data_IF_540243239573
#
_entry.id   IF_540243239573
#
_cell.length_a   1.000
_cell.length_b   1.000
_cell.length_c   1.000
_cell.angle_alpha   90.00
_cell.angle_beta   90.00
_cell.angle_gamma   90.00
#
_symmetry.space_group_name_H-M   'P 1'
#
loop_
_entity.id
_entity.type
_entity.pdbx_description
1 polymer ?
#
# COMPACT_ATOMS: atom_id res chain seq x y z
N UNK A 1 12.55 2.31 8.59
CA UNK A 1 11.49 1.39 9.01
C UNK A 1 10.83 0.81 7.95
N UNK A 2 10.67 -0.56 8.11
CA UNK A 2 9.62 -1.48 7.18
C UNK A 2 8.46 -0.93 7.63
N UNK A 3 7.16 -0.65 7.23
CA UNK A 3 6.02 -0.63 7.61
C UNK A 3 5.41 -2.16 7.69
N UNK A 4 4.94 -2.13 8.81
CA UNK A 4 4.41 -3.26 9.24
C UNK A 4 2.89 -3.63 9.67
N UNK A 5 1.97 -3.78 8.50
CA UNK A 5 0.03 -3.95 8.27
C UNK A 5 -0.14 -4.70 10.26
N UNK A 6 -0.56 -3.50 10.40
CA UNK A 6 -1.50 -4.36 11.54
C UNK A 6 -2.99 -4.96 11.14
N UNK A 7 -3.39 -5.83 12.56
CA UNK A 7 -5.11 -6.29 12.05
C UNK A 7 -5.95 -5.39 11.24
N UNK A 8 -5.90 -3.74 11.61
CA UNK A 8 -7.02 -3.00 11.23
C UNK A 8 -6.25 -2.79 9.69
N UNK A 9 -5.31 -2.44 9.76
CA UNK A 9 -4.60 -1.68 8.34
C UNK A 9 -5.44 -2.69 7.66
N UNK A 10 -4.65 -4.58 7.58
CA UNK A 10 -5.77 -5.50 6.64
C UNK A 10 -6.65 -5.56 6.45
N UNK A 11 -7.76 -5.39 7.62
CA UNK A 11 -9.44 -5.35 7.39
C UNK A 11 -9.42 -3.70 6.44
N UNK A 12 -8.65 -2.47 6.29
CA UNK A 12 -9.16 -0.82 6.18
C UNK A 12 -8.62 -1.78 4.59
N UNK A 13 -8.03 -2.09 4.21
CA UNK A 13 -7.10 -2.40 2.63
C UNK A 13 -8.06 -3.72 2.22
N UNK A 14 -8.16 -4.82 2.86
CA UNK A 14 -9.03 -5.97 1.90
C UNK A 14 -10.37 -5.28 1.85
N UNK A 15 -11.29 -4.06 2.42
CA UNK A 15 -12.56 -3.40 1.76
C UNK A 15 -12.54 -2.60 0.81
N UNK A 16 -11.34 -2.19 0.84
CA UNK A 16 -11.08 -0.96 -0.64
C UNK A 16 -10.56 -1.82 -1.51
N UNK A 17 -9.52 -2.89 -1.17
CA UNK A 17 -9.05 -3.78 -2.51
C UNK A 17 -10.56 -4.36 -3.17
N UNK A 18 -11.70 -5.03 -2.28
CA UNK A 18 -12.83 -5.52 -3.02
C UNK A 18 -13.65 -4.69 -4.20
N UNK A 19 -13.29 -3.22 -3.58
CA UNK A 19 -14.56 -2.01 -4.47
C UNK A 19 -13.32 -1.93 -5.72
N UNK A 20 -12.40 -0.87 -4.89
CA UNK A 20 -11.38 -0.35 -6.26
C UNK A 20 -9.84 -0.86 -5.82
N UNK A 21 -9.16 -2.02 -6.13
CA UNK A 21 -7.95 -2.62 -6.12
C UNK A 21 -6.71 -1.24 -6.05
N UNK A 22 -6.76 -0.08 -7.01
CA UNK A 22 -6.20 1.21 -6.80
C UNK A 22 -6.11 1.76 -5.84
N UNK A 23 -7.52 1.85 -4.99
CA UNK A 23 -7.53 2.94 -3.72
C UNK A 23 -6.66 2.48 -2.60
N UNK A 24 -6.70 0.55 -3.13
CA UNK A 24 -5.91 -0.05 -1.63
C UNK A 24 -4.47 -0.28 -1.93
N UNK A 25 -4.13 -0.16 -3.13
CA UNK A 25 -2.62 0.05 -3.73
C UNK A 25 -1.90 1.17 -3.16
N UNK A 26 -2.78 2.30 -3.37
CA UNK A 26 -2.33 3.48 -3.79
C UNK A 26 -2.28 3.95 -1.74
N UNK A 27 -3.43 3.47 -0.81
CA UNK A 27 -2.84 3.49 0.50
C UNK A 27 -1.72 2.73 0.96
N UNK A 28 -1.65 1.37 0.27
CA UNK A 28 -0.22 0.64 1.09
C UNK A 28 1.16 1.43 0.43
N UNK A 29 1.02 1.67 -0.52
CA UNK A 29 2.31 2.75 -1.09
C UNK A 29 2.40 4.25 -0.42
N UNK A 30 1.29 4.78 0.09
CA UNK A 30 1.47 5.74 1.13
C UNK A 30 1.87 5.78 2.22
N UNK A 31 1.49 4.32 3.45
CA UNK A 31 1.73 4.09 4.52
C UNK A 31 3.61 3.79 4.56
N UNK A 32 3.45 3.00 3.15
CA UNK A 32 5.36 2.69 2.83
C UNK A 32 6.34 3.67 2.74
N UNK A 33 5.50 4.67 2.28
CA UNK A 33 6.53 5.74 1.74
C UNK A 33 6.56 6.93 3.32
N UNK A 34 5.64 6.71 3.84
CA UNK A 34 5.18 7.69 5.39
C UNK A 34 6.56 7.68 6.06
N UNK A 35 7.42 8.76 6.85
CA UNK A 35 8.12 8.90 7.94
C UNK A 35 7.49 8.19 8.92
N UNK A 36 8.06 8.61 9.85
CA UNK A 36 7.60 8.06 11.67
C UNK A 36 6.20 8.95 11.87
N UNK A 37 6.14 10.05 11.55
CA UNK A 37 4.98 11.24 11.64
C UNK A 37 3.79 11.39 10.81
N UNK A 38 4.14 10.14 9.48
CA UNK A 38 2.72 9.44 8.70
C UNK A 38 2.80 10.56 7.71
N UNK A 39 4.00 11.40 7.37
CA UNK A 39 3.91 12.04 6.49
C UNK A 39 4.95 11.54 5.01
N UNK A 40 4.05 11.88 3.62
CA UNK A 40 4.48 11.49 2.46
C UNK A 40 5.00 13.01 1.88
N UNK A 41 6.38 12.82 1.38
CA UNK A 41 7.27 13.63 0.48
C UNK A 41 7.37 13.25 -0.90
N UNK A 42 6.55 13.31 -1.59
CA UNK A 42 6.35 13.11 -2.71
C UNK A 42 5.53 13.74 -3.86
N UNK A 43 5.58 13.82 -5.00
CA UNK A 43 4.30 14.67 -5.82
C UNK A 43 3.37 13.72 -6.48
N UNK A 44 2.65 13.53 -7.26
CA UNK A 44 1.98 13.43 -8.36
C UNK A 44 2.58 12.49 -9.55
N UNK A 45 3.48 12.88 -10.09
CA UNK A 45 4.37 12.20 -10.93
C UNK A 45 5.28 10.73 -10.42
N UNK A 46 6.13 11.40 -9.39
CA UNK A 46 6.55 10.14 -8.55
C UNK A 46 5.88 9.00 -7.63
N UNK A 47 4.12 9.40 -7.42
CA UNK A 47 3.69 8.61 -6.96
C UNK A 47 3.09 7.30 -7.92
N UNK A 48 2.80 7.85 -9.19
CA UNK A 48 2.67 7.16 -10.42
C UNK A 48 3.70 6.06 -10.64
N UNK A 49 4.56 6.84 -10.75
CA UNK A 49 5.49 6.05 -10.57
C UNK A 49 5.70 4.91 -10.02
N UNK A 50 6.08 5.30 -8.59
CA UNK A 50 6.06 4.09 -7.44
C UNK A 50 4.91 2.98 -7.68
N UNK A 51 3.72 3.35 -7.94
CA UNK A 51 2.73 2.55 -8.32
C UNK A 51 2.75 1.85 -9.78
N UNK A 52 2.87 2.02 -10.40
CA UNK A 52 3.43 1.28 -11.50
C UNK A 52 4.77 0.10 -11.11
N UNK A 53 5.80 0.76 -10.37
CA UNK A 53 6.47 -0.11 -10.28
C UNK A 53 6.15 -1.10 -9.36
N UNK A 54 5.38 -0.81 -8.20
CA UNK A 54 5.32 -1.45 -7.07
C UNK A 54 4.02 -2.55 -7.51
N UNK A 55 3.20 -2.25 -8.21
CA UNK A 55 2.16 -2.68 -8.16
C UNK A 55 1.71 -2.79 -9.49
N UNK A 56 2.34 -3.93 -10.81
CA UNK A 56 2.36 -4.20 -12.35
C UNK A 56 0.98 -4.70 -12.12
N UNK A 57 0.52 -5.42 -11.47
CA UNK A 57 -0.55 -5.61 -11.94
C UNK A 57 -1.59 -5.15 -10.69
N UNK A 58 -2.34 -4.32 -11.00
CA UNK A 58 -3.61 -4.15 -9.76
C UNK A 58 -4.56 -5.13 -9.06
N UNK A 59 -4.97 -5.36 -9.76
CA UNK A 59 -5.77 -6.80 -9.13
C UNK A 59 -4.83 -7.85 -8.47
N UNK A 60 -3.75 -7.41 -8.14
CA UNK A 60 -3.04 -8.57 -7.48
C UNK A 60 -2.83 -8.03 -6.29
N UNK A 61 -3.46 -8.98 -5.07
CA UNK A 61 -3.52 -9.05 -3.84
C UNK A 61 -2.04 -8.46 -3.35
N UNK A 62 -1.55 -7.13 -3.03
CA UNK A 62 -0.17 -6.81 -2.91
C UNK A 62 -0.03 -7.09 -0.91
N UNK A 63 -0.99 -7.21 -0.29
CA UNK A 63 -0.60 -7.80 1.45
C UNK A 63 -0.22 -9.22 1.14
N UNK A 64 0.69 -9.83 0.71
CA UNK A 64 0.84 -10.94 0.97
C UNK A 64 1.54 -11.00 2.45
N UNK A 65 0.92 -11.53 3.11
CA UNK A 65 1.52 -12.04 4.44
C UNK A 65 3.07 -12.77 4.75
N UNK A 66 3.67 -12.13 5.53
CA UNK A 66 4.90 -13.19 5.98
C UNK A 66 3.83 -14.27 6.42
N UNK A 67 3.86 -15.14 5.42
CA UNK A 67 3.68 -16.72 6.12
C UNK A 67 4.60 -17.38 7.16
N UNK A 68 4.60 -17.03 8.39
CA UNK A 68 5.03 -17.92 9.66
C UNK A 68 6.64 -18.16 9.38
N UNK A 69 7.02 -17.82 10.16
CA UNK A 69 8.49 -18.55 10.93
C UNK A 69 8.63 -17.94 12.10
#
# INVERSE_FOLDING_TARGET
MIFKPNRKFKQDYDQMFKKKPETANLYLLLCELSDKKGRVVSNEQELADLMEARFNDPGEYALRGETSG
#
